data_IF_753894609633
#
_entry.id   IF_753894609633
#
_cell.length_a   1.000
_cell.length_b   1.000
_cell.length_c   1.000
_cell.angle_alpha   90.00
_cell.angle_beta   90.00
_cell.angle_gamma   90.00
#
_symmetry.space_group_name_H-M   'P 1'
#
loop_
_entity.id
_entity.type
_entity.pdbx_description
1 polymer ?
#
# COMPACT_ATOMS: atom_id res chain seq x y z
N UNK A 1 19.13 -16.46 1.18
CA UNK A 1 18.35 -15.98 0.49
C UNK A 1 18.60 -14.93 -0.68
N UNK A 2 18.87 -15.06 -1.81
CA UNK A 2 19.18 -14.43 -2.68
C UNK A 2 18.34 -12.86 -2.27
N UNK A 3 18.43 -11.46 -2.75
CA UNK A 3 18.56 -10.24 -2.53
C UNK A 3 17.41 -10.13 -3.57
N UNK A 4 16.19 -9.57 -3.61
CA UNK A 4 15.20 -8.94 -4.27
C UNK A 4 16.06 -7.78 -5.50
N UNK A 5 16.17 -8.18 -6.46
CA UNK A 5 16.79 -7.02 -7.94
C UNK A 5 15.47 -6.37 -8.30
N UNK A 6 16.16 -4.98 -8.25
CA UNK A 6 15.38 -4.38 -8.58
C UNK A 6 16.21 -3.47 -9.91
N UNK A 7 15.73 -2.95 -10.88
CA UNK A 7 15.67 -2.00 -12.27
C UNK A 7 15.27 -1.09 -11.52
N UNK A 8 15.61 0.04 -12.38
CA UNK A 8 15.25 1.51 -11.93
C UNK A 8 15.94 2.12 -13.31
N UNK A 9 14.37 2.24 -14.02
CA UNK A 9 14.45 3.27 -15.44
C UNK A 9 14.32 4.82 -14.97
N UNK A 10 15.42 5.61 -14.86
CA UNK A 10 15.33 6.82 -14.83
C UNK A 10 16.40 7.80 -15.72
N UNK A 11 15.86 8.82 -16.23
CA UNK A 11 17.18 9.19 -17.21
C UNK A 11 17.83 10.24 -16.49
N UNK A 12 17.39 11.31 -15.37
CA UNK A 12 18.52 11.71 -14.83
C UNK A 12 19.20 10.81 -13.91
N UNK A 13 20.70 10.74 -14.02
CA UNK A 13 21.40 10.07 -13.88
C UNK A 13 21.76 10.09 -11.65
N UNK A 14 21.68 11.70 -11.68
CA UNK A 14 21.94 11.84 -10.06
C UNK A 14 20.85 11.40 -9.09
N UNK A 15 19.40 11.23 -10.08
CA UNK A 15 17.95 10.61 -9.31
C UNK A 15 18.46 9.26 -9.21
N UNK A 16 18.82 8.61 -9.98
CA UNK A 16 18.99 6.86 -10.60
C UNK A 16 20.14 6.82 -9.67
N UNK A 17 21.52 7.46 -8.95
CA UNK A 17 22.04 7.04 -8.33
C UNK A 17 22.40 7.04 -6.88
N UNK A 18 21.05 8.41 -6.29
CA UNK A 18 20.28 8.68 -5.32
C UNK A 18 19.65 7.49 -4.94
N UNK A 19 18.73 6.82 -5.86
CA UNK A 19 17.67 5.43 -5.77
C UNK A 19 18.50 4.39 -4.74
N UNK A 20 19.76 4.20 -6.13
CA UNK A 20 20.24 3.11 -6.22
C UNK A 20 21.08 2.96 -5.28
N UNK A 21 21.88 4.03 -4.35
CA UNK A 21 22.66 4.03 -3.00
C UNK A 21 21.68 3.58 -1.81
N UNK A 22 20.26 4.07 -1.63
CA UNK A 22 19.11 4.14 -0.74
C UNK A 22 19.13 2.87 -1.04
N UNK A 23 18.57 1.92 -2.19
CA UNK A 23 18.12 0.80 -2.63
C UNK A 23 19.22 0.07 -1.80
N UNK A 24 20.51 -0.03 -2.13
CA UNK A 24 21.71 -0.85 -1.92
C UNK A 24 21.57 -0.84 -0.12
N UNK A 25 21.56 0.22 0.48
CA UNK A 25 21.37 0.53 2.07
C UNK A 25 19.99 -0.51 2.56
N UNK A 26 19.37 -0.71 1.88
CA UNK A 26 18.00 -1.71 2.16
C UNK A 26 18.32 -2.98 1.95
N UNK A 27 19.23 -3.18 1.47
CA UNK A 27 19.71 -4.39 1.24
C UNK A 27 19.31 -5.43 0.09
N UNK A 28 18.91 -3.97 -1.32
CA UNK A 28 18.57 -4.82 -2.68
C UNK A 28 19.70 -4.71 -3.47
N UNK A 29 19.66 -5.47 -4.52
CA UNK A 29 20.61 -5.23 -5.85
C UNK A 29 20.01 -4.65 -6.93
N UNK A 30 20.70 -3.78 -7.01
CA UNK A 30 20.16 -2.69 -7.76
C UNK A 30 21.03 -2.23 -9.41
N UNK A 31 19.74 -1.97 -10.81
CA UNK A 31 20.95 -1.58 -11.95
C UNK A 31 20.00 -0.67 -12.37
N UNK A 32 20.83 0.84 -12.91
CA UNK A 32 20.07 1.95 -13.03
C UNK A 32 20.53 1.75 -14.70
N UNK A 33 19.25 2.49 -15.47
CA UNK A 33 19.56 2.75 -16.39
C UNK A 33 18.93 4.35 -16.97
N UNK A 34 19.44 4.96 -17.91
CA UNK A 34 19.01 6.19 -18.48
C UNK A 34 18.08 6.32 -19.21
N UNK A 35 17.91 5.32 -20.46
CA UNK A 35 16.84 5.78 -21.63
C UNK A 35 16.07 4.71 -21.25
N UNK A 36 14.54 4.63 -21.93
CA UNK A 36 13.79 4.11 -21.80
C UNK A 36 13.58 3.21 -22.66
N UNK A 37 14.05 3.22 -24.28
CA UNK A 37 14.19 1.84 -25.01
C UNK A 37 14.73 0.48 -23.91
N UNK A 38 16.05 0.90 -23.60
CA UNK A 38 16.95 0.06 -22.47
C UNK A 38 16.27 -0.61 -21.76
N UNK A 39 14.59 -0.16 -21.40
CA UNK A 39 14.60 -0.84 -20.13
C UNK A 39 14.25 -2.38 -20.25
N UNK A 40 13.27 -2.46 -21.53
CA UNK A 40 13.09 -3.82 -22.04
C UNK A 40 13.57 -4.60 -21.95
N UNK A 41 15.04 -4.42 -22.53
CA UNK A 41 16.63 -5.20 -23.39
C UNK A 41 16.82 -5.68 -21.74
N UNK A 42 16.98 -4.81 -20.54
CA UNK A 42 17.55 -4.98 -19.73
C UNK A 42 16.87 -5.75 -18.82
N UNK A 43 15.08 -5.78 -18.87
CA UNK A 43 14.24 -6.49 -18.50
C UNK A 43 14.75 -8.14 -18.83
N UNK A 44 14.37 -8.19 -20.17
CA UNK A 44 14.58 -9.78 -21.21
C UNK A 44 16.42 -10.20 -20.51
N UNK A 45 17.37 -9.56 -20.11
CA UNK A 45 18.73 -10.24 -19.90
C UNK A 45 18.58 -9.95 -18.54
N UNK A 46 18.43 -9.55 -17.36
CA UNK A 46 18.88 -9.61 -16.17
C UNK A 46 17.04 -9.55 -14.82
N UNK A 47 16.21 -9.70 -15.27
CA UNK A 47 15.16 -10.79 -14.56
C UNK A 47 14.75 -10.27 -13.23
N UNK A 48 14.84 -8.86 -13.98
CA UNK A 48 14.37 -8.17 -12.22
C UNK A 48 13.42 -8.41 -11.38
N UNK A 49 13.27 -8.72 -10.16
CA UNK A 49 11.89 -8.73 -9.27
C UNK A 49 10.75 -7.48 -9.34
N UNK A 50 11.43 -6.52 -9.54
CA UNK A 50 10.53 -5.17 -9.56
C UNK A 50 11.41 -3.89 -10.64
N UNK A 51 10.35 -3.42 -10.46
CA UNK A 51 11.31 -2.19 -11.91
C UNK A 51 10.66 -0.72 -11.31
N UNK A 52 11.56 0.03 -10.67
CA UNK A 52 10.87 1.46 -10.53
C UNK A 52 11.32 2.55 -11.50
N UNK A 53 10.30 3.03 -12.47
CA UNK A 53 9.69 3.42 -13.75
C UNK A 53 9.56 5.05 -13.69
N UNK A 54 10.13 5.82 -14.38
CA UNK A 54 9.99 7.37 -14.24
C UNK A 54 8.92 7.26 -15.60
N UNK A 55 8.12 8.37 -15.09
CA UNK A 55 6.63 8.51 -15.97
C UNK A 55 7.24 9.24 -16.85
N UNK A 56 8.31 10.11 -16.71
CA UNK A 56 8.65 11.55 -17.73
C UNK A 56 9.95 10.64 -18.21
N UNK A 57 10.18 9.64 -18.81
CA UNK A 57 11.40 9.41 -19.39
C UNK A 57 11.52 10.19 -20.96
N UNK A 58 12.79 10.67 -21.02
CA UNK A 58 13.83 10.91 -21.97
C UNK A 58 13.30 10.30 -23.12
N UNK A 59 13.10 10.09 -24.57
CA UNK A 59 13.01 9.23 -25.84
C UNK A 59 11.92 9.21 -26.19
N UNK A 60 11.97 8.24 -27.57
CA UNK A 60 10.55 7.91 -28.18
C UNK A 60 9.34 7.22 -27.48
N UNK A 61 9.25 6.55 -26.56
CA UNK A 61 8.91 5.78 -25.48
C UNK A 61 8.78 6.60 -24.38
N UNK A 62 7.13 7.11 -23.91
CA UNK A 62 7.07 7.66 -22.73
C UNK A 62 7.28 6.13 -21.40
N UNK A 63 7.64 6.44 -20.22
CA UNK A 63 7.26 5.96 -18.99
C UNK A 63 6.25 4.75 -18.89
N UNK A 64 4.76 5.37 -19.91
CA UNK A 64 3.54 4.42 -19.23
C UNK A 64 3.11 4.08 -20.57
N UNK A 65 3.56 3.73 -21.22
CA UNK A 65 4.05 3.06 -22.79
C UNK A 65 5.35 1.55 -22.31
N UNK A 66 6.01 1.95 -21.77
CA UNK A 66 7.14 1.09 -21.20
C UNK A 66 6.50 0.32 -20.24
N UNK A 67 5.61 0.94 -19.36
CA UNK A 67 5.13 0.39 -18.14
C UNK A 67 3.26 -0.63 -18.81
N UNK A 68 3.00 -0.16 -19.72
CA UNK A 68 2.21 -0.86 -20.48
C UNK A 68 2.83 -2.52 -21.25
N UNK A 69 3.80 -2.24 -21.25
CA UNK A 69 4.76 -3.20 -22.05
C UNK A 69 5.13 -4.42 -21.22
N UNK A 70 5.60 -3.54 -20.03
CA UNK A 70 6.08 -4.52 -18.84
C UNK A 70 5.06 -5.51 -18.44
N UNK A 71 3.82 -4.61 -18.00
CA UNK A 71 2.74 -5.74 -17.97
C UNK A 71 2.00 -6.60 -18.63
N UNK A 72 2.01 -6.42 -19.82
CA UNK A 72 1.33 -7.39 -21.36
C UNK A 72 2.95 -8.12 -21.36
N UNK A 73 4.07 -8.07 -21.33
CA UNK A 73 5.11 -8.87 -21.58
C UNK A 73 5.97 -9.52 -20.65
N UNK A 74 6.15 -9.22 -19.54
CA UNK A 74 6.71 -9.72 -18.76
C UNK A 74 5.94 -10.53 -17.17
N UNK A 75 5.15 -9.48 -17.16
CA UNK A 75 4.26 -9.59 -15.88
C UNK A 75 5.20 -9.41 -14.40
N UNK A 76 6.06 -8.50 -14.52
CA UNK A 76 7.26 -8.21 -13.41
C UNK A 76 6.45 -6.92 -12.91
N UNK A 77 6.44 -6.86 -11.38
CA UNK A 77 6.03 -5.61 -10.54
C UNK A 77 6.55 -4.14 -11.12
N UNK A 78 5.66 -3.13 -11.12
CA UNK A 78 6.31 -2.02 -11.11
C UNK A 78 5.80 -1.11 -10.88
N UNK A 79 6.17 0.18 -10.55
CA UNK A 79 6.22 1.45 -9.97
C UNK A 79 6.34 2.71 -10.13
N UNK A 80 5.40 3.23 -10.74
CA UNK A 80 5.87 4.66 -10.92
C UNK A 80 6.77 5.42 -10.09
N UNK A 81 7.89 6.41 -10.67
CA UNK A 81 8.19 7.38 -9.92
C UNK A 81 7.68 8.68 -11.06
N UNK A 82 7.34 9.97 -10.43
CA UNK A 82 6.21 10.92 -10.79
C UNK A 82 6.83 12.31 -9.95
N UNK A 83 7.01 13.32 -10.65
CA UNK A 83 7.57 14.57 -10.06
C UNK A 83 6.53 15.37 -10.40
N UNK A 84 4.93 15.27 -9.70
CA UNK A 84 3.96 15.64 -10.35
C UNK A 84 3.62 15.56 -12.21
N UNK A 85 2.85 14.47 -12.10
CA UNK A 85 2.45 14.25 -13.52
C UNK A 85 1.12 14.86 -13.97
N UNK A 86 0.87 15.68 -14.60
CA UNK A 86 -0.69 16.22 -15.04
C UNK A 86 -2.15 15.07 -14.52
N UNK A 87 -2.89 15.51 -14.50
CA UNK A 87 -4.11 14.31 -13.89
C UNK A 87 -4.59 13.60 -15.41
N UNK A 88 -3.86 13.75 -16.84
CA UNK A 88 -4.44 13.37 -17.96
C UNK A 88 -2.53 11.92 -18.33
N UNK A 89 -1.65 12.57 -17.51
CA UNK A 89 -0.75 11.19 -17.39
C UNK A 89 -1.12 10.33 -16.67
N UNK A 90 -1.52 11.11 -15.49
CA UNK A 90 -2.08 9.61 -14.32
C UNK A 90 -2.97 9.29 -14.55
N UNK A 91 -3.67 9.13 -15.19
CA UNK A 91 -4.84 8.35 -15.48
C UNK A 91 -4.57 7.58 -16.85
N UNK A 92 -3.59 8.17 -17.57
CA UNK A 92 -3.02 6.34 -18.48
C UNK A 92 -2.30 5.76 -17.74
N UNK A 93 -1.08 6.13 -16.88
CA UNK A 93 -0.63 5.72 -16.18
C UNK A 93 -1.21 4.22 -15.57
N UNK A 94 -2.75 4.85 -15.12
CA UNK A 94 -3.30 4.07 -13.61
C UNK A 94 -4.18 3.14 -14.78
N UNK A 95 -4.47 2.85 -15.68
CA UNK A 95 -4.80 2.04 -16.82
C UNK A 95 -3.74 0.84 -17.16
N UNK A 96 -2.14 1.16 -16.89
CA UNK A 96 -1.60 0.36 -17.43
C UNK A 96 -1.27 -0.30 -16.10
N UNK A 97 -2.22 -0.23 -14.74
CA UNK A 97 -2.06 -1.02 -13.66
C UNK A 97 -0.92 -1.45 -13.16
N UNK A 98 -0.05 -0.40 -12.62
CA UNK A 98 0.92 -0.36 -11.83
C UNK A 98 0.76 -0.80 -10.20
N UNK A 99 1.61 -1.52 -9.71
CA UNK A 99 1.77 -1.88 -8.36
C UNK A 99 1.80 -0.95 -7.27
N UNK A 100 2.17 0.25 -7.60
CA UNK A 100 2.41 1.60 -6.80
C UNK A 100 2.48 2.93 -7.95
N UNK A 101 2.88 4.09 -6.91
CA UNK A 101 3.56 4.98 -7.71
C UNK A 101 3.84 5.69 -6.07
N UNK A 102 5.15 6.50 -6.94
CA UNK A 102 6.14 7.26 -5.58
C UNK A 102 6.26 8.45 -6.42
N UNK A 103 5.64 9.43 -5.64
CA UNK A 103 6.01 10.80 -6.08
C UNK A 103 7.13 11.76 -5.50
N UNK A 104 8.27 12.58 -6.52
CA UNK A 104 8.99 12.97 -6.07
C UNK A 104 9.20 14.32 -5.35
N UNK A 105 10.01 14.55 -4.50
CA UNK A 105 11.18 13.64 -3.52
C UNK A 105 10.27 13.30 -2.65
N UNK A 106 10.94 11.86 -2.94
CA UNK A 106 10.44 11.00 -1.45
C UNK A 106 11.40 10.36 -0.56
N UNK A 107 11.42 10.14 0.81
CA UNK A 107 11.82 9.13 1.41
C UNK A 107 12.19 7.97 1.86
N UNK A 108 13.22 7.58 2.57
CA UNK A 108 13.60 5.89 2.19
C UNK A 108 12.53 4.87 2.76
N UNK A 109 11.08 5.95 3.89
CA UNK A 109 10.64 4.90 4.38
C UNK A 109 9.26 4.61 3.15
N UNK A 110 9.30 5.74 2.48
CA UNK A 110 8.01 5.81 1.61
C UNK A 110 8.63 4.96 0.36
N UNK A 111 10.00 5.06 -0.38
CA UNK A 111 10.35 3.98 -1.01
C UNK A 111 10.28 2.52 -0.83
N UNK A 112 10.89 1.77 0.25
CA UNK A 112 11.20 0.85 0.90
C UNK A 112 9.54 0.20 1.35
N UNK A 113 8.77 1.15 1.74
CA UNK A 113 7.41 0.37 2.09
C UNK A 113 6.46 -0.21 0.36
N UNK A 114 6.90 1.11 -0.13
CA UNK A 114 6.06 0.88 -1.49
C UNK A 114 6.91 -0.56 -2.63
N UNK A 115 8.09 -0.56 -2.65
CA UNK A 115 8.74 -1.46 -2.99
C UNK A 115 8.86 -2.99 -2.02
N UNK A 116 8.16 -2.79 -1.03
CA UNK A 116 7.91 -4.15 -0.03
C UNK A 116 6.18 -4.72 -0.29
N UNK A 117 5.49 -3.57 -0.64
CA UNK A 117 3.79 -3.93 -1.21
C UNK A 117 4.40 -4.42 -2.62
N UNK A 118 4.85 -3.62 -3.67
CA UNK A 118 4.76 -4.56 -4.97
C UNK A 118 5.04 -5.72 -5.22
N UNK A 119 6.31 -6.04 -4.43
CA UNK A 119 6.95 -6.98 -4.24
C UNK A 119 6.38 -8.54 -4.12
N UNK A 120 5.43 -7.90 -2.73
CA UNK A 120 4.67 -8.76 -2.14
C UNK A 120 4.04 -9.31 -2.71
N UNK A 121 2.51 -8.55 -3.27
CA UNK A 121 1.40 -8.60 -4.23
C UNK A 121 2.06 -9.16 -5.52
N UNK A 122 2.89 -9.05 -6.04
CA UNK A 122 3.22 -9.86 -7.00
C UNK A 122 3.59 -11.45 -7.11
N UNK A 123 4.12 -11.91 -6.02
CA UNK A 123 5.00 -12.94 -5.69
C UNK A 123 4.01 -14.02 -5.15
N UNK A 124 2.11 -13.41 -5.28
CA UNK A 124 1.38 -13.96 -5.20
C UNK A 124 0.13 -13.99 -6.07
N UNK A 125 0.44 -13.46 -7.03
CA UNK A 125 -0.40 -13.90 -8.49
C UNK A 125 0.19 -15.16 -9.05
N UNK A 126 1.59 -14.94 -8.68
CA UNK A 126 1.82 -16.33 -9.58
C UNK A 126 1.84 -18.06 -8.94
N UNK A 127 1.29 -17.77 -8.09
CA UNK A 127 1.02 -19.13 -7.35
C UNK A 127 -0.84 -19.38 -7.62
N UNK A 128 -1.68 -18.70 -8.11
CA UNK A 128 -2.91 -18.45 -8.52
C UNK A 128 -3.48 -19.08 -9.65
N UNK A 129 -2.33 -19.53 -10.63
CA UNK A 129 -2.57 -19.50 -12.34
C UNK A 129 -2.63 -21.09 -12.45
N UNK A 130 -2.95 -21.82 -11.01
CA UNK A 130 -2.32 -23.36 -11.67
C UNK A 130 -3.33 -23.66 -10.43
N UNK A 131 -4.24 -24.60 -11.36
CA UNK A 131 -5.67 -25.22 -11.11
C UNK A 131 -7.03 -24.55 -10.42
N UNK A 132 -8.10 -24.57 -11.77
CA UNK A 132 -9.51 -25.08 -11.57
C UNK A 132 -10.16 -23.74 -11.42
N UNK A 133 -11.14 -23.71 -12.51
CA UNK A 133 -12.36 -23.24 -12.59
C UNK A 133 -13.83 -23.96 -11.71
N UNK A 134 -13.70 -22.94 -10.94
CA UNK A 134 -15.21 -23.67 -10.29
C UNK A 134 -15.60 -22.46 -10.38
N UNK A 135 -16.86 -21.61 -10.65
CA UNK A 135 -17.85 -20.93 -10.65
C UNK A 135 -18.67 -21.59 -8.98
N UNK A 136 -18.47 -20.79 -8.26
CA UNK A 136 -20.11 -20.86 -7.25
C UNK A 136 -20.94 -19.66 -6.97
N UNK A 137 -21.91 -18.93 -7.31
CA UNK A 137 -22.64 -18.57 -7.76
C UNK A 137 -23.22 -19.12 -6.06
N UNK A 138 -22.71 -18.16 -4.93
CA UNK A 138 -23.50 -18.20 -3.94
C UNK A 138 -25.06 -17.64 -3.82
N UNK A 139 -26.00 -18.24 -3.30
CA UNK A 139 -27.75 -17.32 -3.17
C UNK A 139 -27.59 -16.38 -2.67
N UNK A 140 -28.27 -15.41 -2.32
CA UNK A 140 -28.51 -14.15 -1.48
C UNK A 140 -28.87 -14.74 0.17
N UNK A 141 -27.92 -15.17 1.02
CA UNK A 141 -28.30 -15.00 2.50
C UNK A 141 -29.00 -14.06 3.16
N UNK A 142 -30.29 -14.27 3.80
CA UNK A 142 -30.52 -13.37 4.42
C UNK A 142 -30.17 -12.77 5.58
N UNK A 143 -29.31 -11.80 5.46
CA UNK A 143 -28.71 -10.61 6.78
C UNK A 143 -29.40 -10.80 8.03
N UNK A 144 -28.75 -12.04 8.70
CA UNK A 144 -29.44 -12.04 10.38
C UNK A 144 -28.14 -10.96 11.33
N UNK A 145 -28.41 -9.92 11.62
CA UNK A 145 -27.20 -9.48 12.31
C UNK A 145 -26.42 -10.20 13.40
N UNK A 146 -25.84 -10.85 12.91
CA UNK A 146 -25.25 -11.59 13.85
C UNK A 146 -23.46 -10.67 14.11
N UNK A 147 -23.75 -10.01 15.21
CA UNK A 147 -22.36 -8.93 15.73
C UNK A 147 -21.36 -9.95 15.87
N UNK A 148 -20.61 -9.92 14.72
CA UNK A 148 -19.42 -10.45 14.55
C UNK A 148 -18.51 -9.78 15.08
N UNK A 149 -17.67 -10.76 16.28
CA UNK A 149 -16.64 -9.72 16.85
C UNK A 149 -15.10 -9.77 16.53
N UNK A 150 -15.55 -10.11 15.21
CA UNK A 150 -13.86 -9.61 14.48
C UNK A 150 -14.19 -9.83 13.29
N UNK A 151 -13.04 -9.40 12.34
CA UNK A 151 -12.84 -8.67 10.74
C UNK A 151 -11.78 -10.18 10.66
N UNK A 152 -11.78 -10.81 9.01
CA UNK A 152 -11.19 -11.04 8.43
C UNK A 152 -10.11 -10.21 7.28
N UNK A 153 -8.88 -10.42 7.58
CA UNK A 153 -8.08 -9.87 6.86
C UNK A 153 -7.10 -10.43 6.05
N UNK A 154 -7.12 -10.15 4.61
CA UNK A 154 -5.81 -11.36 3.91
C UNK A 154 -5.13 -10.80 3.79
N UNK A 155 -3.57 -11.33 4.85
CA UNK A 155 -2.13 -11.18 4.89
C UNK A 155 -1.36 -12.31 4.14
N UNK A 156 -1.04 -11.99 3.04
CA UNK A 156 -0.16 -12.78 2.39
C UNK A 156 -1.15 -14.17 1.43
N UNK A 157 -0.97 -15.58 2.05
CA UNK A 157 -1.81 -16.44 1.63
C UNK A 157 -2.50 -16.43 2.59
N UNK A 158 -3.10 -15.99 3.64
CA UNK A 158 -4.29 -16.28 4.46
C UNK A 158 -4.72 -14.91 4.62
N UNK A 159 -6.30 -15.54 5.30
CA UNK A 159 -7.46 -14.43 5.67
C UNK A 159 -7.27 -14.95 6.95
N UNK A 160 -6.40 -14.25 7.74
CA UNK A 160 -6.71 -14.02 9.32
C UNK A 160 -7.73 -13.38 10.38
N UNK A 161 -8.29 -14.12 11.01
CA UNK A 161 -9.20 -13.81 11.67
C UNK A 161 -8.43 -13.03 12.99
N UNK A 162 -9.07 -11.50 12.96
CA UNK A 162 -8.14 -10.29 13.41
C UNK A 162 -9.65 -9.92 14.83
N UNK A 163 -9.55 -10.25 15.69
CA UNK A 163 -10.83 -10.02 16.95
C UNK A 163 -10.70 -8.53 17.26
N UNK A 164 -11.89 -7.76 16.91
CA UNK A 164 -11.86 -6.23 17.12
C UNK A 164 -11.67 -5.88 18.35
N UNK A 165 -11.40 -6.82 19.32
CA UNK A 165 -10.66 -6.52 20.63
C UNK A 165 -9.19 -6.42 21.01
N UNK A 166 -8.50 -6.67 19.79
CA UNK A 166 -7.17 -6.96 19.69
C UNK A 166 -6.69 -5.48 18.51
N UNK A 167 -7.76 -4.61 18.42
CA UNK A 167 -6.95 -3.84 17.35
C UNK A 167 -7.34 -2.46 18.29
N UNK A 168 -6.38 -1.78 17.84
CA UNK A 168 -5.71 -0.18 18.53
C UNK A 168 -6.38 0.62 17.73
N UNK A 169 -6.15 1.10 16.65
CA UNK A 169 -6.01 1.69 15.50
C UNK A 169 -6.26 1.05 14.48
N UNK A 170 -6.65 1.73 13.40
CA UNK A 170 -6.20 1.62 11.80
C UNK A 170 -5.63 3.06 11.29
N UNK A 171 -4.79 2.99 10.51
CA UNK A 171 -3.97 4.05 10.26
C UNK A 171 -3.99 4.06 8.35
N UNK A 172 -4.20 5.33 7.93
CA UNK A 172 -3.87 4.74 6.32
C UNK A 172 -2.84 5.08 5.56
N UNK A 173 -2.62 4.76 4.78
CA UNK A 173 -1.59 4.28 4.12
C UNK A 173 -1.29 4.13 2.61
N UNK A 174 -1.94 5.12 1.59
CA UNK A 174 -2.37 6.01 0.53
C UNK A 174 -3.93 4.74 0.43
N UNK A 175 -3.58 4.01 -0.77
CA UNK A 175 -4.83 3.53 -1.11
C UNK A 175 -5.01 2.37 0.13
N UNK A 176 -4.42 1.83 0.81
CA UNK A 176 -4.24 0.90 1.72
C UNK A 176 -4.72 1.32 3.21
N UNK A 177 -4.58 0.10 4.56
CA UNK A 177 -4.68 0.69 6.02
C UNK A 177 -3.82 -0.25 6.42
N UNK A 178 -3.37 0.43 7.38
CA UNK A 178 -2.86 -0.55 8.59
C UNK A 178 -3.45 -0.84 9.43
N UNK A 179 -4.13 -2.09 9.69
CA UNK A 179 -4.96 -2.64 11.42
C UNK A 179 -3.57 -2.98 12.13
N UNK A 180 -3.56 -1.84 13.24
CA UNK A 180 -2.69 -2.18 14.29
C UNK A 180 -3.23 -2.48 15.35
N UNK A 181 -2.52 -3.37 16.09
CA UNK A 181 -2.80 -4.47 17.04
C UNK A 181 -1.94 -4.14 18.62
N UNK A 182 -1.68 -4.64 19.48
CA UNK A 182 -0.79 -4.27 20.43
C UNK A 182 0.47 -5.38 19.93
N UNK A 183 0.82 -6.69 18.93
CA UNK A 183 1.72 -7.45 18.93
C UNK A 183 2.46 -7.15 17.44
N UNK A 184 1.25 -6.42 16.42
CA UNK A 184 1.64 -6.47 14.79
C UNK A 184 0.87 -5.42 14.60
N UNK A 185 1.12 -5.40 13.03
CA UNK A 185 0.35 -4.68 12.05
C UNK A 185 0.00 -5.50 10.72
N UNK A 186 -1.31 -5.56 10.65
CA UNK A 186 -1.63 -6.03 9.16
C UNK A 186 -2.06 -4.83 8.31
N UNK A 187 -1.11 -4.65 7.26
CA UNK A 187 -1.36 -4.47 5.67
C UNK A 187 -2.91 -4.85 5.17
N UNK A 188 -3.74 -3.61 5.03
CA UNK A 188 -5.11 -4.24 4.50
C UNK A 188 -5.36 -3.31 2.98
N UNK A 189 -5.66 -3.98 1.99
CA UNK A 189 -6.02 -4.07 0.84
C UNK A 189 -7.44 -3.08 0.62
N UNK A 190 -7.51 -2.08 1.61
CA UNK A 190 -8.34 -1.25 1.49
C UNK A 190 -8.22 0.45 2.06
N UNK A 191 -9.26 1.34 1.91
CA UNK A 191 -8.80 2.34 2.11
C UNK A 191 -9.63 2.84 3.67
N UNK A 192 -8.80 3.79 3.91
CA UNK A 192 -9.60 4.22 5.61
C UNK A 192 -10.98 4.23 5.10
N UNK A 193 -11.66 4.62 4.42
CA UNK A 193 -13.14 5.24 3.82
C UNK A 193 -13.51 3.70 4.32
N UNK A 194 -13.10 3.07 3.33
CA UNK A 194 -14.06 1.62 3.43
C UNK A 194 -13.66 0.95 4.59
N UNK A 195 -12.23 0.79 5.69
CA UNK A 195 -12.51 0.34 6.61
C UNK A 195 -12.89 0.96 7.63
N UNK A 196 -13.93 2.57 7.75
CA UNK A 196 -14.91 3.01 8.87
C UNK A 196 -16.14 2.59 8.15
N UNK A 197 -16.39 2.05 7.25
CA UNK A 197 -17.91 1.32 6.87
C UNK A 197 -17.78 -0.04 7.06
N UNK A 198 -16.80 -0.62 7.25
CA UNK A 198 -16.95 -2.18 7.61
C UNK A 198 -16.27 -2.41 9.03
N UNK A 199 -16.03 -1.47 10.13
CA UNK A 199 -16.05 -1.42 11.13
C UNK A 199 -16.98 -1.47 12.18
N UNK A 200 -17.06 -2.03 13.31
CA UNK A 200 -18.66 -1.73 13.99
C UNK A 200 -18.28 -0.07 14.51
N UNK A 201 -19.80 1.07 14.43
CA UNK A 201 -19.43 2.33 14.82
C UNK A 201 -19.51 2.83 15.97
N UNK A 202 -19.65 1.79 16.90
CA UNK A 202 -20.11 1.79 18.50
C UNK A 202 -18.56 1.75 19.07
N UNK A 203 -17.75 0.79 18.97
CA UNK A 203 -16.04 0.79 19.17
C UNK A 203 -15.20 1.56 18.18
N UNK A 204 -15.27 1.62 16.94
CA UNK A 204 -14.22 2.12 16.22
C UNK A 204 -14.69 3.89 15.49
N UNK A 205 -14.43 4.65 15.70
CA UNK A 205 -14.57 6.50 15.66
C UNK A 205 -13.48 6.61 14.61
N UNK A 206 -13.77 7.33 13.73
CA UNK A 206 -12.52 8.33 13.03
C UNK A 206 -12.26 9.45 13.56
N UNK A 207 -10.77 9.90 13.93
CA UNK A 207 -10.53 10.46 15.37
C UNK A 207 -9.38 11.63 14.11
N UNK A 208 -8.83 11.42 13.03
CA UNK A 208 -7.97 12.05 12.37
C UNK A 208 -8.49 11.47 10.56
N UNK A 209 -8.15 12.32 9.68
CA UNK A 209 -8.23 12.31 8.26
C UNK A 209 -7.12 11.04 8.16
N UNK A 210 -6.57 10.70 8.37
CA UNK A 210 -5.30 9.29 8.42
C UNK A 210 -5.34 8.21 9.69
N UNK A 211 -6.35 8.21 10.83
CA UNK A 211 -6.87 7.54 11.49
C UNK A 211 -8.27 7.50 12.01
N UNK A 212 -8.55 6.13 12.29
CA UNK A 212 -10.10 5.02 13.12
C UNK A 212 -9.13 4.96 14.39
N UNK A 213 -10.12 5.46 15.74
CA UNK A 213 -9.27 4.99 17.06
C UNK A 213 -10.37 3.61 17.18
N UNK A 214 -10.10 2.28 18.34
CA UNK A 214 -10.81 1.85 18.99
C UNK A 214 -11.10 2.43 20.01
N UNK A 215 -12.05 2.76 20.67
CA UNK A 215 -12.51 3.38 21.61
C UNK A 215 -12.75 2.47 23.09
N UNK A 216 -12.63 1.07 22.98
CA UNK A 216 -12.48 -0.06 24.01
C UNK A 216 -11.20 0.18 24.54
N UNK A 217 -10.28 0.35 23.70
CA UNK A 217 -8.64 0.46 23.83
C UNK A 217 -7.75 1.64 23.78
N UNK A 218 -8.65 2.82 24.43
CA UNK A 218 -8.46 4.00 24.91
C UNK A 218 -8.02 4.03 26.01
N UNK A 219 -6.17 4.36 26.50
CA UNK A 219 -5.82 4.38 27.67
C UNK A 219 -6.19 5.32 28.10
N UNK A 220 -5.87 6.89 27.44
CA UNK A 220 -5.84 8.29 27.84
C UNK A 220 -6.66 9.18 26.59
N UNK A 221 -7.38 10.82 27.42
CA UNK A 221 -7.54 11.37 26.00
C UNK A 221 -6.20 12.70 26.34
N UNK A 222 -5.52 12.90 25.17
CA UNK A 222 -4.97 14.17 25.42
C UNK A 222 -5.09 15.20 24.63
N UNK A 223 -4.86 16.52 24.77
CA UNK A 223 -5.42 17.74 24.40
C UNK A 223 -5.48 17.19 22.43
N UNK A 224 -4.60 17.09 22.27
CA UNK A 224 -4.64 16.81 20.60
C UNK A 224 -4.50 14.80 20.10
N UNK A 225 -4.23 14.29 20.91
CA UNK A 225 -4.21 12.71 20.96
C UNK A 225 -5.05 12.17 21.56
N UNK A 226 -4.90 11.01 20.82
CA UNK A 226 -5.22 9.07 21.65
C UNK A 226 -4.20 8.71 21.95
N UNK A 227 -4.03 7.65 23.31
CA UNK A 227 -2.82 7.36 24.08
C UNK A 227 -3.28 5.84 23.83
N UNK A 228 -2.66 5.03 23.26
CA UNK A 228 -2.76 3.63 23.49
C UNK A 228 -1.74 2.95 24.22
N UNK A 229 -1.91 1.54 24.37
CA UNK A 229 -0.57 0.60 25.08
C UNK A 229 0.61 0.84 23.97
N UNK A 230 0.44 1.25 23.07
CA UNK A 230 1.47 1.30 21.85
C UNK A 230 1.99 2.21 21.30
N UNK A 231 1.49 3.41 21.79
CA UNK A 231 1.82 5.08 21.33
C UNK A 231 0.73 5.29 21.20
N UNK A 232 0.79 6.83 20.97
CA UNK A 232 -0.29 7.84 20.29
C UNK A 232 -1.03 7.85 19.40
N UNK A 233 -2.18 8.67 18.54
CA UNK A 233 -2.42 8.95 17.23
C UNK A 233 -3.04 10.20 17.30
N UNK A 234 -3.06 11.07 16.76
CA UNK A 234 -3.72 12.41 16.38
C UNK A 234 -5.04 12.78 16.46
N UNK A 235 -5.86 13.59 16.80
CA UNK A 235 -7.17 14.24 16.61
C UNK A 235 -6.77 15.02 15.98
N UNK A 236 -7.66 15.27 14.64
CA UNK A 236 -8.22 15.85 14.00
C UNK A 236 -8.77 17.07 14.65
N UNK A 237 -8.72 18.52 14.37
CA UNK A 237 -9.83 19.49 14.98
C UNK A 237 -11.04 19.18 14.49
N UNK A 238 -11.21 18.45 13.56
CA UNK A 238 -12.58 18.25 12.89
C UNK A 238 -13.02 17.38 13.54
N UNK A 239 -12.67 16.78 13.82
CA UNK A 239 -13.09 15.26 14.59
C UNK A 239 -13.50 15.38 16.07
N UNK A 240 -12.74 16.03 16.86
CA UNK A 240 -12.19 16.34 18.24
C UNK A 240 -13.68 16.38 18.93
N UNK A 241 -15.05 17.19 18.13
CA UNK A 241 -16.22 17.06 18.94
C UNK A 241 -17.06 15.89 18.49
N UNK A 242 -17.10 15.02 17.42
CA UNK A 242 -17.53 13.88 17.60
C UNK A 242 -16.27 12.59 18.53
N UNK A 243 -15.47 12.80 18.48
CA UNK A 243 -14.63 12.07 19.66
C UNK A 243 -15.16 11.99 20.95
N UNK A 244 -15.40 13.38 21.41
CA UNK A 244 -15.51 13.90 22.77
C UNK A 244 -17.21 13.33 23.36
N UNK A 245 -18.08 13.62 22.55
CA UNK A 245 -19.23 13.22 22.72
C UNK A 245 -19.25 11.89 22.90
N UNK A 246 -18.49 10.77 22.39
CA UNK A 246 -18.20 9.27 22.87
C UNK A 246 -17.76 8.69 24.33
N UNK A 247 -16.79 9.73 24.68
CA UNK A 247 -16.44 9.53 26.14
C UNK A 247 -17.86 10.27 27.37
N UNK A 248 -18.08 9.38 28.56
CA UNK A 248 -18.70 9.67 29.44
C UNK A 248 -17.25 10.78 30.36
N UNK A 249 -17.27 11.86 30.37
CA UNK A 249 -15.90 12.70 31.11
C UNK A 249 -17.03 13.12 32.05
N UNK A 250 -16.25 12.96 33.51
CA UNK A 250 -17.12 13.17 34.48
C UNK A 250 -16.37 14.58 35.18
#
# INVERSE_FOLDING_TARGET
>A
MTKPKILISEDEVIIAEDIAACLEDLGYETCAIDTGEATLDIIRETRPDLVLLDINLRGDSDGVEIGSRIKQEFNIPFIYLTAYADKSTIDRAKKTEPDGFLVKPFDEKSLRSTIEIALYKHGHNHKINGNGSAGHTEPPLKEQEVSQDYIFVKVKHRIIKVMYSDILWVEAYDNYSFLVTADQKYLVSSTLKDMEQKLPPHNFVRVHRSYIANLDKVEALEENAVVFSKGEIPIGKSYKKILMSRFNIL
#
